data_IF_658030826436
#
_entry.id   IF_658030826436
#
_cell.length_a   1.000
_cell.length_b   1.000
_cell.length_c   1.000
_cell.angle_alpha   90.00
_cell.angle_beta   90.00
_cell.angle_gamma   90.00
#
_symmetry.space_group_name_H-M   'P 1'
#
loop_
_entity.id
_entity.type
_entity.pdbx_description
1 polymer ?
#
# COMPACT_ATOMS: atom_id res chain seq x y z
N UNK A 1 35.71 19.09 2.70
CA UNK A 1 35.96 20.06 1.49
C UNK A 1 35.01 20.59 1.00
N UNK A 2 34.27 19.60 0.42
CA UNK A 2 32.63 19.82 0.21
C UNK A 2 32.30 21.18 0.29
N UNK A 3 31.76 21.13 1.67
CA UNK A 3 31.14 22.58 2.31
C UNK A 3 31.22 23.06 2.45
N UNK A 4 32.74 23.71 2.49
CA UNK A 4 33.94 24.80 2.32
C UNK A 4 33.63 25.10 0.59
N UNK A 5 33.59 24.70 -0.16
CA UNK A 5 33.83 25.05 -1.46
C UNK A 5 32.50 25.70 -2.00
N UNK A 6 30.90 24.94 -1.53
CA UNK A 6 29.76 25.53 -1.29
C UNK A 6 29.91 26.47 -0.83
N UNK A 7 30.65 26.55 0.55
CA UNK A 7 30.42 28.27 1.17
C UNK A 7 31.20 29.35 1.21
N UNK A 8 32.42 28.76 0.59
CA UNK A 8 33.00 30.49 0.16
C UNK A 8 32.65 30.34 -1.25
N UNK A 9 32.14 30.06 -2.10
CA UNK A 9 31.36 30.40 -3.67
C UNK A 9 30.01 31.14 -3.10
N UNK A 10 29.05 30.81 -2.00
CA UNK A 10 27.98 31.72 -1.48
C UNK A 10 26.83 30.97 -2.13
N UNK A 11 26.91 29.61 -2.31
CA UNK A 11 26.02 28.75 -2.82
C UNK A 11 25.35 27.99 -1.82
N UNK A 12 24.02 27.59 -2.04
CA UNK A 12 22.78 27.27 -0.70
C UNK A 12 22.32 25.72 -1.69
N UNK A 13 21.72 25.16 -0.73
CA UNK A 13 21.14 23.56 -1.38
C UNK A 13 19.68 24.63 -1.63
N UNK A 14 19.51 23.72 -2.57
CA UNK A 14 18.08 24.11 -4.23
C UNK A 14 19.12 25.16 -5.18
N UNK A 15 19.82 25.77 -4.48
CA UNK A 15 20.26 26.75 -5.65
C UNK A 15 20.80 26.12 -7.23
N UNK A 16 20.07 26.34 -8.32
CA UNK A 16 20.85 25.79 -9.71
C UNK A 16 22.30 26.14 -9.53
N UNK A 17 23.02 25.56 -9.79
CA UNK A 17 24.70 25.61 -10.03
C UNK A 17 25.38 24.74 -11.00
N UNK A 18 26.40 25.43 -11.69
CA UNK A 18 27.27 24.73 -12.75
C UNK A 18 28.61 24.79 -12.01
N UNK A 19 29.45 23.53 -11.86
CA UNK A 19 30.16 22.74 -12.15
C UNK A 19 31.29 22.56 -13.06
N UNK A 20 32.13 23.12 -12.93
CA UNK A 20 33.27 23.00 -13.87
C UNK A 20 34.46 21.95 -13.82
N UNK A 21 35.07 21.04 -14.04
CA UNK A 21 36.06 20.49 -13.55
C UNK A 21 36.56 20.42 -14.83
N UNK A 22 38.35 19.86 -14.81
CA UNK A 22 39.16 19.76 -16.53
C UNK A 22 38.34 19.07 -17.45
N UNK A 23 37.90 17.46 -16.81
CA UNK A 23 37.48 16.86 -17.87
C UNK A 23 35.61 17.04 -18.52
N UNK A 24 34.85 17.94 -17.46
CA UNK A 24 33.21 17.98 -17.48
C UNK A 24 32.86 19.19 -17.04
N UNK A 25 31.23 19.92 -16.94
CA UNK A 25 30.65 20.43 -17.05
C UNK A 25 29.66 20.18 -16.49
N UNK A 26 28.89 20.34 -15.54
CA UNK A 26 27.62 19.53 -14.79
C UNK A 26 26.66 20.66 -14.08
N UNK A 27 25.45 20.90 -14.67
CA UNK A 27 24.41 22.23 -14.04
C UNK A 27 23.37 21.03 -13.68
N UNK A 28 23.24 21.70 -12.18
CA UNK A 28 21.82 20.89 -11.59
C UNK A 28 21.74 21.71 -10.76
N UNK A 29 20.67 21.35 -9.89
CA UNK A 29 20.03 21.63 -8.62
C UNK A 29 21.18 21.17 -7.11
N UNK A 30 21.49 22.47 -6.51
CA UNK A 30 22.57 21.59 -5.30
C UNK A 30 22.05 21.27 -4.56
N UNK A 31 21.87 19.65 -4.36
CA UNK A 31 21.62 18.76 -3.18
C UNK A 31 22.45 18.83 -1.46
N UNK A 32 21.42 18.82 -0.87
CA UNK A 32 22.18 18.22 0.75
C UNK A 32 23.12 17.42 0.06
N UNK A 33 24.84 17.75 1.05
CA UNK A 33 25.41 16.49 1.02
C UNK A 33 25.02 15.10 2.24
N UNK A 34 25.42 13.92 1.47
CA UNK A 34 25.18 12.56 2.13
C UNK A 34 26.13 12.47 3.25
N UNK A 35 25.33 11.79 4.36
CA UNK A 35 26.41 11.26 5.18
C UNK A 35 27.79 10.32 5.27
N UNK A 36 27.63 9.51 4.24
CA UNK A 36 28.62 8.57 3.56
C UNK A 36 29.00 8.69 2.31
N UNK A 37 28.90 10.56 2.00
CA UNK A 37 29.43 10.84 0.55
C UNK A 37 31.21 11.19 1.06
N UNK A 38 31.86 11.14 0.05
CA UNK A 38 33.32 11.81 -0.23
C UNK A 38 33.35 12.65 0.47
N UNK A 39 34.49 13.76 1.40
CA UNK A 39 34.64 14.77 1.81
C UNK A 39 34.39 16.07 0.62
N UNK A 40 35.04 15.47 -0.33
CA UNK A 40 35.05 16.40 -1.59
C UNK A 40 33.94 16.24 -2.77
N UNK A 41 33.00 15.49 -2.38
CA UNK A 41 32.02 15.25 -3.07
C UNK A 41 30.15 16.39 -2.81
N UNK A 42 30.23 17.00 -3.83
CA UNK A 42 28.94 17.71 -4.11
C UNK A 42 27.61 17.22 -4.77
N UNK A 43 26.51 16.79 -4.90
CA UNK A 43 25.79 16.59 -4.99
C UNK A 43 24.97 17.35 -5.76
N UNK A 44 24.36 16.96 -7.32
CA UNK A 44 23.76 17.46 -7.96
C UNK A 44 22.55 16.43 -8.64
N UNK A 45 21.29 17.26 -8.61
CA UNK A 45 19.70 16.82 -9.20
C UNK A 45 20.06 18.03 -10.70
N UNK A 46 20.30 16.64 -11.81
CA UNK A 46 20.55 16.93 -13.62
C UNK A 46 18.99 17.18 -13.50
N UNK A 47 18.96 17.90 -14.81
CA UNK A 47 17.76 18.58 -15.82
C UNK A 47 16.91 17.25 -15.87
N UNK A 48 17.66 16.08 -16.23
CA UNK A 48 17.10 14.52 -16.37
C UNK A 48 16.60 13.82 -15.03
N UNK A 49 16.38 14.59 -14.44
CA UNK A 49 16.02 13.94 -12.69
C UNK A 49 17.39 13.27 -12.00
N UNK A 50 18.37 12.69 -12.44
CA UNK A 50 19.10 12.29 -11.98
C UNK A 50 20.27 12.71 -11.08
N UNK A 51 20.65 12.18 -9.96
CA UNK A 51 20.97 12.87 -8.89
C UNK A 51 22.81 12.25 -9.23
N UNK A 52 23.90 13.62 -9.46
CA UNK A 52 25.45 12.90 -9.41
C UNK A 52 26.21 13.47 -8.66
N UNK A 53 27.29 12.77 -8.12
CA UNK A 53 28.26 13.17 -7.24
C UNK A 53 29.21 13.44 -8.00
N UNK A 54 29.71 15.10 -7.99
CA UNK A 54 30.88 15.60 -8.06
C UNK A 54 31.82 16.44 -7.66
N UNK A 55 33.16 15.68 -7.70
CA UNK A 55 34.12 15.70 -6.61
C UNK A 55 34.53 17.49 -7.45
N UNK A 56 35.12 17.90 -6.29
CA UNK A 56 35.15 19.29 -6.05
C UNK A 56 36.68 19.82 -5.93
N UNK A 57 37.23 18.86 -6.37
CA UNK A 57 38.91 18.88 -6.80
C UNK A 57 39.15 19.57 -8.21
N UNK A 58 39.97 20.71 -7.69
CA UNK A 58 39.78 21.59 -9.03
C UNK A 58 38.90 21.79 -9.97
N UNK A 59 37.70 22.21 -9.52
CA UNK A 59 36.50 22.43 -9.63
C UNK A 59 36.01 23.94 -9.53
N UNK A 60 35.21 24.39 -10.20
CA UNK A 60 34.92 26.27 -10.29
C UNK A 60 33.18 25.60 -10.32
N UNK A 61 32.85 26.81 -9.36
CA UNK A 61 31.20 26.52 -9.16
C UNK A 61 30.87 28.07 -9.34
N UNK A 62 29.66 28.04 -10.41
CA UNK A 62 28.45 29.53 -10.75
C UNK A 62 27.37 29.19 -10.29
N UNK A 63 26.82 30.30 -9.78
CA UNK A 63 25.48 30.12 -9.38
C UNK A 63 25.10 30.67 -10.70
N UNK A 64 23.82 29.98 -10.98
CA UNK A 64 23.17 30.24 -12.40
C UNK A 64 22.04 30.84 -12.12
N UNK A 65 21.41 30.01 -10.69
CA UNK A 65 19.89 30.93 -9.94
C UNK A 65 19.92 30.44 -8.68
N UNK A 66 19.35 31.81 -7.81
CA UNK A 66 19.76 31.03 -5.99
C UNK A 66 17.82 30.34 -6.25
N UNK A 67 17.76 29.63 -4.96
CA UNK A 67 16.54 28.92 -4.52
C UNK A 67 15.86 30.38 -4.43
N UNK A 68 14.29 30.33 -4.90
CA UNK A 68 13.33 30.72 -4.40
C UNK A 68 12.97 30.52 -3.20
N UNK A 69 12.54 31.50 -2.27
CA UNK A 69 11.93 31.16 -0.99
C UNK A 69 10.34 31.09 -1.17
N UNK A 70 10.07 30.08 -2.35
CA UNK A 70 8.67 29.94 -2.51
C UNK A 70 8.03 29.82 -1.29
N UNK A 71 7.42 30.31 -0.15
CA UNK A 71 6.53 30.29 1.08
C UNK A 71 5.05 30.05 -0.46
N UNK A 72 5.06 28.27 -1.16
CA UNK A 72 4.18 28.19 -1.41
C UNK A 72 2.79 28.07 -0.91
N UNK A 73 1.64 29.73 -0.83
CA UNK A 73 0.86 30.24 -0.08
C UNK A 73 -0.26 29.22 -1.25
N UNK A 74 -0.97 28.08 -0.41
CA UNK A 74 -1.54 27.15 -0.82
C UNK A 74 -3.02 27.99 -0.89
N UNK A 75 -3.15 28.78 -2.03
CA UNK A 75 -4.66 29.54 -1.95
C UNK A 75 -5.08 28.21 -2.36
N UNK A 76 -6.85 27.74 -2.30
CA UNK A 76 -7.83 26.71 -2.00
C UNK A 76 -8.11 27.23 -3.81
N UNK A 77 -7.76 26.50 -4.59
CA UNK A 77 -8.39 26.55 -6.01
C UNK A 77 -9.97 26.57 -6.40
N UNK A 78 -10.47 27.32 -6.68
CA UNK A 78 -11.78 27.53 -7.26
C UNK A 78 -11.73 26.17 -7.88
N UNK A 79 -13.47 25.67 -7.45
CA UNK A 79 -13.77 24.46 -8.04
C UNK A 79 -14.23 25.19 -9.26
N UNK A 80 -13.82 23.85 -10.22
CA UNK A 80 -14.30 23.98 -11.35
C UNK A 80 -15.68 23.32 -11.56
N UNK A 81 -16.65 23.92 -12.00
CA UNK A 81 -18.30 23.10 -12.30
C UNK A 81 -18.33 21.62 -13.07
N UNK A 82 -17.23 21.64 -13.81
CA UNK A 82 -17.52 20.66 -14.76
C UNK A 82 -16.76 19.42 -13.96
N UNK A 83 -15.97 19.28 -12.83
CA UNK A 83 -15.16 17.90 -12.67
C UNK A 83 -16.00 17.71 -11.52
N UNK A 84 -15.98 16.22 -11.39
CA UNK A 84 -16.46 16.03 -10.18
C UNK A 84 -15.45 16.30 -9.29
N UNK A 85 -15.93 15.98 -7.85
CA UNK A 85 -15.15 16.31 -6.66
C UNK A 85 -14.45 14.74 -6.68
N UNK A 86 -13.58 14.56 -5.42
CA UNK A 86 -13.13 13.29 -4.54
C UNK A 86 -12.61 14.21 -3.54
N UNK A 87 -12.32 12.91 -2.11
CA UNK A 87 -11.35 13.94 -1.03
C UNK A 87 -10.53 12.43 -1.56
N UNK A 88 -9.39 13.14 -1.00
CA UNK A 88 -7.69 12.54 -0.79
C UNK A 88 -7.43 12.27 0.76
N UNK A 89 -7.00 11.35 1.49
CA UNK A 89 -7.02 11.24 2.68
C UNK A 89 -5.32 11.04 2.62
N UNK A 90 -4.63 11.47 3.25
CA UNK A 90 -3.25 11.20 3.74
C UNK A 90 -2.95 10.24 5.04
N UNK A 91 -2.77 9.04 4.70
CA UNK A 91 -2.25 8.27 6.27
C UNK A 91 -0.68 8.54 6.41
N UNK A 92 0.11 8.89 5.56
CA UNK A 92 1.85 8.94 5.76
C UNK A 92 2.06 7.60 4.39
N UNK A 93 3.40 7.64 4.98
CA UNK A 93 4.01 6.69 3.68
C UNK A 93 5.20 7.48 2.67
N UNK A 94 5.61 6.96 1.89
CA UNK A 94 6.56 7.44 0.91
C UNK A 94 5.77 8.26 -0.14
N UNK A 95 4.39 8.01 -0.72
CA UNK A 95 3.95 9.00 -1.60
C UNK A 95 3.81 10.55 -0.61
N UNK A 96 3.71 10.84 0.75
CA UNK A 96 3.60 11.91 0.99
C UNK A 96 5.13 12.00 1.78
N UNK A 97 6.20 11.62 1.72
CA UNK A 97 7.67 11.91 2.02
C UNK A 97 8.58 12.39 1.05
N UNK A 98 9.58 13.08 1.41
CA UNK A 98 10.76 13.49 1.02
C UNK A 98 11.93 12.80 1.32
N UNK A 99 13.01 12.62 0.39
CA UNK A 99 14.36 11.96 0.53
C UNK A 99 15.25 13.32 1.70
N UNK A 100 15.44 13.09 2.81
CA UNK A 100 16.59 13.73 3.65
C UNK A 100 17.70 13.19 2.79
N UNK A 101 17.99 14.26 1.95
CA UNK A 101 19.29 14.29 1.63
C UNK A 101 20.68 14.00 2.23
N UNK A 102 20.75 14.99 3.89
CA UNK A 102 21.89 15.05 4.78
C UNK A 102 22.02 13.12 5.01
N UNK A 103 20.73 12.52 5.26
CA UNK A 103 20.54 10.95 5.87
C UNK A 103 20.22 10.23 4.88
N UNK A 104 19.85 10.30 4.03
CA UNK A 104 19.55 9.39 2.97
C UNK A 104 18.44 8.71 3.16
N UNK A 105 17.93 9.26 4.39
CA UNK A 105 16.43 8.41 4.61
C UNK A 105 15.20 9.16 4.14
N UNK A 106 14.21 8.46 4.33
CA UNK A 106 12.97 9.00 3.86
C UNK A 106 11.54 9.60 4.75
N UNK A 107 11.90 10.80 4.95
CA UNK A 107 10.42 10.91 6.09
C UNK A 107 9.43 11.76 5.91
N UNK A 108 8.31 11.14 6.60
CA UNK A 108 6.83 12.09 6.07
C UNK A 108 7.36 13.24 6.24
N UNK A 109 6.83 14.62 5.45
CA UNK A 109 7.14 15.55 5.13
C UNK A 109 6.16 16.37 4.55
N UNK A 110 5.54 16.07 3.62
CA UNK A 110 4.24 16.47 2.73
C UNK A 110 2.93 16.78 3.37
N UNK A 111 2.20 17.55 3.52
CA UNK A 111 0.64 17.76 3.90
C UNK A 111 -0.15 17.05 2.76
N UNK A 112 -1.21 16.32 3.05
CA UNK A 112 -2.10 15.75 1.83
C UNK A 112 -2.18 16.93 0.90
N UNK A 113 -2.04 18.56 1.04
CA UNK A 113 -2.39 18.95 0.05
C UNK A 113 -1.03 19.88 -0.47
N UNK A 114 -0.03 19.78 -0.21
CA UNK A 114 1.49 19.88 -0.95
C UNK A 114 1.36 18.61 -2.14
N UNK A 115 0.99 17.39 -1.55
CA UNK A 115 0.93 16.10 -2.34
C UNK A 115 0.55 16.53 -3.72
N UNK A 116 -1.29 16.73 -3.45
CA UNK A 116 -2.14 16.67 -4.50
C UNK A 116 -1.60 18.50 -5.60
N UNK A 117 -1.08 19.26 -4.91
CA UNK A 117 -0.45 20.48 -5.32
C UNK A 117 0.67 20.28 -6.14
N UNK A 118 1.71 19.27 -5.80
CA UNK A 118 2.46 18.54 -6.82
C UNK A 118 2.37 17.93 -8.18
N UNK A 119 1.02 17.78 -7.82
CA UNK A 119 0.50 16.48 -8.95
C UNK A 119 -0.31 17.59 -10.30
N UNK A 120 0.32 18.33 -11.11
CA UNK A 120 -0.62 19.63 -11.64
C UNK A 120 -1.82 18.90 -12.78
N UNK A 121 -1.09 17.81 -13.14
CA UNK A 121 -2.54 16.75 -13.97
C UNK A 121 -4.08 16.76 -13.17
N UNK A 122 -3.60 16.31 -11.90
CA UNK A 122 -5.01 16.54 -11.23
C UNK A 122 -6.13 17.15 -10.84
N UNK A 123 -6.09 18.67 -11.29
CA UNK A 123 -6.65 19.99 -11.76
C UNK A 123 -7.45 19.84 -12.46
N UNK A 124 -6.94 18.75 -13.72
CA UNK A 124 -7.66 18.33 -14.83
C UNK A 124 -8.58 16.73 -14.83
N UNK A 125 -8.50 16.51 -13.87
CA UNK A 125 -8.97 15.18 -13.28
C UNK A 125 -10.57 15.23 -12.51
N UNK A 126 -10.19 16.31 -11.87
CA UNK A 126 -11.12 16.02 -9.97
C UNK A 126 -10.99 17.46 -9.55
N UNK A 127 -11.69 17.93 -8.76
CA UNK A 127 -11.99 18.77 -7.76
C UNK A 127 -11.68 17.80 -6.35
N UNK A 128 -10.39 18.95 -6.00
CA UNK A 128 -9.76 17.89 -4.81
C UNK A 128 -9.85 18.26 -3.47
N UNK A 129 -10.43 17.75 -2.22
CA UNK A 129 -10.42 18.45 -0.97
C UNK A 129 -9.53 17.51 -0.47
N UNK A 130 -8.62 17.92 -0.11
CA UNK A 130 -7.23 17.37 0.69
C UNK A 130 -7.39 17.53 2.14
N UNK A 131 -7.17 15.94 2.66
CA UNK A 131 -7.68 15.97 4.72
C UNK A 131 -6.00 14.91 5.02
N UNK A 132 -4.99 15.19 6.35
CA UNK A 132 -4.25 14.87 6.74
C UNK A 132 -5.32 13.55 7.61
N UNK A 133 -5.29 12.34 7.81
CA UNK A 133 -5.50 11.74 8.81
C UNK A 133 -4.91 11.03 9.71
N UNK A 134 -3.45 10.58 9.21
CA UNK A 134 -2.20 10.39 9.79
C UNK A 134 -0.78 10.91 9.19
N UNK A 135 0.11 10.12 9.77
CA UNK A 135 1.43 10.72 9.57
C UNK A 135 2.33 9.18 10.44
N UNK A 136 2.12 8.21 9.54
CA UNK A 136 2.57 7.62 9.85
C UNK A 136 3.14 6.35 8.87
N UNK A 137 4.65 5.58 9.20
CA UNK A 137 4.97 4.45 8.45
C UNK A 137 4.13 3.36 8.25
N UNK A 138 3.95 2.81 7.15
CA UNK A 138 2.72 1.87 6.69
C UNK A 138 3.35 0.40 8.13
N UNK A 139 4.62 0.03 8.35
CA UNK A 139 4.57 -0.67 9.41
C UNK A 139 4.31 -0.93 10.70
N UNK A 140 3.76 0.38 11.21
CA UNK A 140 3.41 1.57 12.50
C UNK A 140 1.40 1.35 12.39
N UNK A 141 1.00 0.76 11.21
CA UNK A 141 -0.43 0.65 11.20
C UNK A 141 -1.27 -0.48 11.70
N UNK A 142 -1.81 -0.25 12.65
CA UNK A 142 -2.60 -0.78 13.44
C UNK A 142 -4.03 -0.99 13.29
N UNK A 143 -4.90 -2.05 13.91
CA UNK A 143 -6.09 -1.86 13.72
C UNK A 143 -6.96 -0.51 14.17
N UNK A 144 -6.86 0.12 14.96
CA UNK A 144 -7.39 1.30 15.44
C UNK A 144 -6.87 2.23 14.56
N UNK A 145 -5.90 1.97 13.34
CA UNK A 145 -5.95 2.80 12.51
C UNK A 145 -6.82 2.54 11.35
N UNK A 146 -7.13 1.25 10.72
CA UNK A 146 -8.39 0.66 9.76
C UNK A 146 -9.78 1.44 10.84
N UNK A 147 -9.51 1.16 11.64
CA UNK A 147 -11.19 1.54 12.03
C UNK A 147 -11.19 3.39 11.82
N UNK A 148 -10.13 3.83 12.41
CA UNK A 148 -10.35 5.60 11.87
C UNK A 148 -10.79 5.80 10.27
N UNK A 149 -9.70 5.27 9.57
CA UNK A 149 -10.03 4.91 7.69
C UNK A 149 -10.89 4.80 7.50
N UNK A 150 -12.05 3.86 8.17
CA UNK A 150 -13.48 3.47 7.87
C UNK A 150 -14.16 4.05 8.58
N UNK A 151 -14.50 5.07 9.79
CA UNK A 151 -15.19 6.05 10.24
C UNK A 151 -14.97 7.24 9.28
N UNK A 152 -13.49 7.59 8.96
CA UNK A 152 -13.84 8.90 8.36
C UNK A 152 -14.33 8.80 6.81
N UNK A 153 -13.90 7.62 6.16
CA UNK A 153 -14.31 6.89 4.98
C UNK A 153 -16.05 7.15 4.72
N UNK A 154 -16.80 7.05 5.72
CA UNK A 154 -18.08 6.85 6.27
C UNK A 154 -18.32 8.42 6.41
N UNK A 155 -18.12 9.08 7.30
CA UNK A 155 -18.21 10.53 7.40
C UNK A 155 -18.16 11.32 5.96
N UNK A 156 -17.40 10.67 5.02
CA UNK A 156 -17.31 11.64 3.84
C UNK A 156 -18.40 11.14 2.80
N UNK A 157 -18.60 9.83 2.74
CA UNK A 157 -20.02 9.10 1.58
C UNK A 157 -20.96 9.71 2.54
N UNK A 158 -21.46 10.01 3.39
CA UNK A 158 -22.53 10.34 4.03
C UNK A 158 -22.60 11.64 3.79
N UNK A 159 -21.89 13.03 3.82
CA UNK A 159 -21.83 14.47 3.95
C UNK A 159 -21.80 14.68 2.25
N UNK A 160 -20.57 14.38 2.11
CA UNK A 160 -19.73 14.64 0.71
C UNK A 160 -20.23 13.84 -0.76
N UNK A 161 -21.01 12.72 -0.26
CA UNK A 161 -21.39 12.01 -1.63
C UNK A 161 -20.36 11.58 -2.66
N UNK A 162 -19.11 11.36 -2.66
CA UNK A 162 -17.90 11.55 -3.45
C UNK A 162 -16.69 10.40 -3.12
N UNK A 163 -16.12 9.86 -4.14
CA UNK A 163 -15.42 8.76 -4.18
C UNK A 163 -14.18 9.61 -3.34
N UNK A 164 -12.91 8.88 -2.55
CA UNK A 164 -12.17 8.63 -1.84
C UNK A 164 -10.99 7.98 -2.50
N UNK A 165 -10.02 9.15 -2.30
CA UNK A 165 -8.25 8.18 -2.50
C UNK A 165 -7.60 7.99 -1.01
N UNK A 166 -6.89 7.18 -0.88
CA UNK A 166 -6.51 7.19 0.38
C UNK A 166 -4.80 7.03 0.40
N UNK A 167 -3.42 8.16 0.34
CA UNK A 167 -2.62 8.17 0.30
C UNK A 167 -2.31 6.96 1.43
N UNK A 168 -1.35 6.15 1.24
CA UNK A 168 -0.82 4.82 2.50
C UNK A 168 0.75 4.41 1.53
N UNK A 169 1.40 3.86 3.01
CA UNK A 169 2.93 3.47 2.97
C UNK A 169 2.39 1.91 2.05
N UNK A 170 2.97 1.56 1.07
CA UNK A 170 2.96 0.83 0.77
C UNK A 170 3.22 -0.86 1.24
N UNK A 171 4.08 -0.84 2.33
CA UNK A 171 4.36 -2.30 2.98
C UNK A 171 3.02 -2.89 3.38
N UNK A 172 2.45 -1.96 4.59
CA UNK A 172 0.77 -2.81 4.57
C UNK A 172 -0.33 -2.67 4.23
N UNK A 173 -0.58 -1.74 2.82
CA UNK A 173 -1.42 -1.42 2.21
C UNK A 173 -2.33 -2.56 2.13
N UNK A 174 -1.92 -3.82 1.65
CA UNK A 174 -2.79 -5.16 1.26
C UNK A 174 -3.76 -5.50 2.58
N UNK A 175 -3.03 -5.29 3.54
CA UNK A 175 -3.60 -5.39 4.66
C UNK A 175 -4.66 -4.29 5.05
N UNK A 176 -4.29 -3.48 4.66
CA UNK A 176 -5.53 -1.86 5.48
C UNK A 176 -6.39 -2.11 4.12
N UNK A 177 -6.20 -1.87 3.05
CA UNK A 177 -7.44 -2.29 2.27
C UNK A 177 -8.25 -3.67 1.88
N UNK A 178 -7.86 -5.39 2.49
CA UNK A 178 -8.99 -5.54 3.01
C UNK A 178 -9.23 -5.62 4.18
N UNK A 179 -8.66 -4.89 5.69
CA UNK A 179 -9.39 -4.34 6.67
C UNK A 179 -10.47 -3.47 6.23
N UNK A 180 -10.18 -2.45 5.46
CA UNK A 180 -11.60 -1.44 4.67
C UNK A 180 -12.85 -2.38 4.43
N UNK A 181 -12.44 -3.34 3.33
CA UNK A 181 -13.38 -4.43 2.50
C UNK A 181 -14.75 -4.72 3.49
N UNK A 182 -13.97 -5.33 4.50
CA UNK A 182 -14.74 -6.27 5.36
C UNK A 182 -15.31 -4.79 6.23
N UNK A 183 -14.99 -4.01 6.66
CA UNK A 183 -15.44 -3.03 7.90
C UNK A 183 -16.85 -2.40 6.37
N UNK A 184 -16.56 -2.24 5.57
CA UNK A 184 -17.01 -1.52 4.73
C UNK A 184 -17.58 -2.17 3.80
N UNK A 185 -18.52 -3.05 3.97
CA UNK A 185 -19.18 -4.48 3.25
C UNK A 185 -20.11 -3.58 1.84
N UNK A 186 -20.28 -2.95 2.11
CA UNK A 186 -21.21 -1.96 0.78
C UNK A 186 -20.87 -0.52 1.08
N UNK A 187 -20.39 0.12 -0.53
CA UNK A 187 -20.12 1.71 -0.25
C UNK A 187 -20.95 2.65 -1.40
N UNK A 188 -21.20 3.42 -0.89
CA UNK A 188 -21.81 4.02 -2.13
C UNK A 188 -20.86 4.87 -2.89
N UNK A 189 -19.86 5.14 -3.16
CA UNK A 189 -18.84 5.65 -3.72
C UNK A 189 -17.11 5.17 -3.54
N UNK A 190 -16.72 4.94 -4.81
CA UNK A 190 -15.26 3.86 -4.83
C UNK A 190 -14.67 4.70 -3.53
N UNK A 191 -13.63 3.66 -2.88
CA UNK A 191 -12.66 4.19 -1.84
C UNK A 191 -11.17 3.14 -2.51
N UNK A 192 -10.04 4.03 -3.19
CA UNK A 192 -9.39 3.61 -3.71
C UNK A 192 -7.98 4.26 -3.16
N UNK A 193 -7.10 3.04 -2.26
CA UNK A 193 -5.69 2.52 -2.01
C UNK A 193 -4.92 3.54 -2.96
N UNK A 194 -3.66 3.92 -2.72
CA UNK A 194 -2.77 4.27 -3.55
C UNK A 194 -1.43 5.04 -2.89
N UNK A 195 0.28 4.23 -3.67
CA UNK A 195 0.85 4.96 -2.37
C UNK A 195 2.33 5.31 -3.92
N UNK A 196 3.47 5.25 -3.71
CA UNK A 196 4.28 5.11 -4.44
C UNK A 196 5.75 4.13 -3.70
N UNK A 197 6.12 3.33 -4.71
CA UNK A 197 7.42 2.91 -4.46
C UNK A 197 8.68 3.83 -4.65
N UNK A 198 8.17 4.82 -5.09
CA UNK A 198 9.52 6.18 -4.89
C UNK A 198 8.97 7.20 -4.84
N UNK A 199 9.63 8.04 -3.47
CA UNK A 199 9.24 9.37 -3.35
C UNK A 199 9.25 10.44 -4.67
N UNK A 200 8.32 11.18 -4.55
CA UNK A 200 7.75 12.16 -5.44
C UNK A 200 8.98 13.27 -6.30
N UNK A 201 10.11 13.35 -5.14
CA UNK A 201 11.14 14.05 -5.47
C UNK A 201 12.47 13.28 -6.38
N UNK A 202 12.53 11.94 -6.65
CA UNK A 202 13.16 10.90 -6.97
C UNK A 202 12.72 10.79 -8.35
N UNK A 203 13.80 10.83 -9.35
CA UNK A 203 13.88 10.70 -10.89
C UNK A 203 12.65 9.55 -11.00
N UNK A 204 11.95 9.21 -11.78
CA UNK A 204 11.23 8.01 -12.06
C UNK A 204 10.13 7.68 -10.78
N UNK A 205 9.90 8.50 -10.73
CA UNK A 205 8.71 8.41 -9.36
C UNK A 205 7.50 7.99 -9.96
N UNK A 206 6.94 7.21 -9.08
CA UNK A 206 5.51 6.12 -9.26
C UNK A 206 4.33 6.99 -9.12
N UNK A 207 4.61 7.74 -7.69
CA UNK A 207 3.72 9.13 -6.82
C UNK A 207 2.55 9.48 -8.04
N UNK A 208 2.66 10.34 -9.07
CA UNK A 208 2.15 11.40 -9.87
C UNK A 208 1.27 10.06 -11.00
N UNK A 209 1.39 9.12 -11.17
CA UNK A 209 0.60 7.99 -12.64
C UNK A 209 -0.32 7.32 -11.55
N UNK A 210 0.25 7.00 -10.28
CA UNK A 210 -0.71 6.18 -9.58
C UNK A 210 -1.65 7.17 -9.14
N UNK A 211 -1.29 8.29 -8.69
CA UNK A 211 -2.37 9.25 -7.35
C UNK A 211 -3.35 9.89 -8.73
N UNK A 212 -3.06 9.93 -9.99
CA UNK A 212 -3.62 10.19 -11.02
C UNK A 212 -4.62 9.61 -11.37
N UNK A 213 -4.10 8.19 -11.50
CA UNK A 213 -4.91 6.55 -11.61
C UNK A 213 -5.74 6.31 -10.52
N UNK A 214 -5.54 6.80 -9.43
CA UNK A 214 -6.46 6.43 -8.28
C UNK A 214 -8.08 7.25 -8.06
N UNK A 215 -7.40 9.02 -8.65
CA UNK A 215 -8.10 9.90 -8.55
C UNK A 215 -9.05 9.70 -9.50
N UNK A 216 -9.07 9.25 -10.95
CA UNK A 216 -9.66 8.98 -11.91
C UNK A 216 -10.47 7.29 -11.68
N UNK A 217 -9.79 6.48 -10.97
CA UNK A 217 -10.78 5.37 -10.28
C UNK A 217 -12.03 5.85 -9.44
N UNK A 218 -11.74 7.24 -8.64
CA UNK A 218 -12.34 6.92 -7.78
C UNK A 218 -13.77 7.79 -8.11
N UNK A 219 -13.61 8.26 -9.14
CA UNK A 219 -14.59 8.56 -10.00
C UNK A 219 -15.99 7.76 -10.58
N UNK A 220 -15.50 6.28 -11.13
CA UNK A 220 -16.34 5.16 -11.36
C UNK A 220 -17.82 4.85 -10.45
N UNK A 221 -18.30 3.89 -10.95
CA UNK A 221 -19.34 3.25 -10.30
C UNK A 221 -18.66 1.96 -9.27
N UNK A 222 -17.43 1.93 -8.91
CA UNK A 222 -16.69 0.54 -8.51
C UNK A 222 -17.16 0.79 -7.08
N UNK A 223 -18.14 -0.23 -6.94
CA UNK A 223 -18.98 -0.73 -5.40
C UNK A 223 -18.08 -1.31 -4.22
N UNK A 224 -16.45 -1.47 -3.90
CA UNK A 224 -15.32 -1.98 -3.88
C UNK A 224 -14.07 -1.23 -3.39
N UNK A 225 -13.25 -1.73 -2.43
CA UNK A 225 -12.17 -1.13 -2.01
C UNK A 225 -10.98 -1.15 -3.14
N UNK A 226 -10.21 -1.10 -3.63
CA UNK A 226 -9.43 -1.04 -4.70
C UNK A 226 -8.08 -0.68 -4.52
N UNK A 227 -7.18 -0.76 -4.67
CA UNK A 227 -5.24 -0.55 -5.01
C UNK A 227 -4.98 0.20 -6.54
N UNK A 228 -4.56 1.13 -6.45
CA UNK A 228 -4.15 1.64 -7.72
C UNK A 228 -3.41 1.53 -7.57
N UNK A 229 -2.26 1.38 -8.50
CA UNK A 229 -1.05 1.20 -8.80
C UNK A 229 0.08 0.47 -9.90
N UNK A 230 0.73 1.10 -10.69
CA UNK A 230 1.40 0.60 -11.74
C UNK A 230 1.40 -1.12 -11.53
N UNK A 231 1.26 -1.00 -13.35
CA UNK A 231 0.93 -1.91 -13.81
C UNK A 231 1.95 -3.04 -14.16
N UNK A 232 3.10 -2.31 -15.03
CA UNK A 232 4.32 -2.62 -14.73
C UNK A 232 5.13 -1.97 -14.47
N UNK A 233 6.75 -1.85 -14.92
CA UNK A 233 7.72 -1.30 -14.38
C UNK A 233 7.85 0.24 -15.44
N UNK A 234 7.37 0.73 -16.67
CA UNK A 234 6.29 1.50 -17.66
C UNK A 234 5.79 2.51 -17.03
N UNK A 235 5.66 3.29 -17.53
CA UNK A 235 4.45 4.70 -16.72
C UNK A 235 3.22 4.85 -18.08
N UNK A 236 2.72 3.58 -18.37
CA UNK A 236 1.90 3.19 -19.38
C UNK A 236 0.60 3.39 -18.77
N UNK A 237 0.28 2.74 -17.81
CA UNK A 237 -0.96 2.00 -16.93
C UNK A 237 -0.91 1.69 -15.46
N UNK A 238 -1.73 2.09 -14.56
CA UNK A 238 -1.87 1.72 -13.64
C UNK A 238 -3.15 0.85 -13.23
N UNK A 239 -2.99 -0.20 -13.06
CA UNK A 239 -3.85 -1.45 -12.71
C UNK A 239 -4.66 -0.94 -10.82
N UNK A 240 -5.81 -1.19 -11.21
CA UNK A 240 -6.91 -1.22 -10.27
C UNK A 240 -6.62 -3.26 -9.46
N UNK A 241 -6.80 -3.10 -8.22
CA UNK A 241 -6.50 -4.33 -7.79
C UNK A 241 -7.83 -4.43 -7.00
N UNK A 242 -8.14 -5.63 -6.69
CA UNK A 242 -9.37 -5.47 -5.40
C UNK A 242 -8.97 -5.20 -3.92
N UNK A 243 -8.94 -4.71 -3.44
CA UNK A 243 -8.79 -4.70 -1.54
C UNK A 243 -8.42 -6.07 -1.26
N UNK A 244 -8.99 -7.03 -1.54
CA UNK A 244 -9.14 -8.48 -0.55
C UNK A 244 -8.23 -9.36 -1.33
N UNK A 245 -7.69 -9.28 -2.43
CA UNK A 245 -7.05 -10.38 -3.49
C UNK A 245 -6.02 -9.71 -3.78
N UNK A 246 -5.13 -8.63 -3.35
CA UNK A 246 -4.32 -7.77 -3.97
C UNK A 246 -2.59 -8.52 -2.97
N UNK A 247 -1.44 -8.12 -3.32
CA UNK A 247 -0.51 -8.85 -2.12
C UNK A 247 0.73 -7.59 -2.86
N UNK A 248 1.43 -7.17 -2.42
CA UNK A 248 2.82 -6.69 -2.47
C UNK A 248 3.93 -7.76 -2.76
N UNK A 249 4.21 -8.06 -3.94
CA UNK A 249 4.71 -9.36 -4.49
C UNK A 249 6.25 -8.82 -4.83
N UNK A 250 6.14 -7.28 -4.51
CA UNK A 250 8.26 -7.13 -4.82
C UNK A 250 8.37 -5.93 -3.59
N UNK A 251 9.61 -5.66 -3.01
CA UNK A 251 9.76 -5.60 -1.77
C UNK A 251 9.86 -3.74 -2.56
N UNK A 252 10.08 -3.36 -3.70
CA UNK A 252 10.81 -1.95 -3.91
C UNK A 252 10.40 -1.38 -5.46
N UNK A 253 10.05 -2.52 -6.37
CA UNK A 253 9.48 -2.01 -7.87
C UNK A 253 8.46 -1.12 -8.15
N UNK A 254 8.50 -0.60 -9.15
CA UNK A 254 6.97 0.11 -9.25
C UNK A 254 5.89 -0.85 -9.07
N UNK A 255 5.42 -2.10 -10.33
CA UNK A 255 4.67 -2.97 -9.93
C UNK A 255 4.66 -3.72 -9.35
N UNK A 256 4.71 -3.53 -7.68
CA UNK A 256 4.88 -4.28 -6.83
C UNK A 256 3.74 -4.93 -6.39
N UNK A 257 2.63 -4.34 -6.54
CA UNK A 257 1.03 -5.20 -6.66
C UNK A 257 0.51 -5.70 -7.67
N UNK A 258 0.17 -6.87 -6.73
CA UNK A 258 -0.56 -8.14 -7.93
C UNK A 258 -1.65 -8.85 -7.48
N UNK A 259 -2.34 -9.46 -8.01
CA UNK A 259 -3.69 -10.22 -7.56
C UNK A 259 -3.55 -11.77 -8.22
N UNK A 260 -3.06 -12.81 -7.60
CA UNK A 260 -1.89 -13.99 -8.20
C UNK A 260 -3.20 -14.61 -8.69
N UNK A 261 -4.63 -14.49 -8.43
CA UNK A 261 -4.92 -15.81 -8.66
C UNK A 261 -6.34 -14.59 -9.62
N UNK A 262 -6.48 -13.57 -9.45
CA UNK A 262 -7.95 -13.07 -9.98
C UNK A 262 -7.42 -12.51 -11.33
N UNK A 263 -6.60 -11.31 -11.15
CA UNK A 263 -5.67 -10.47 -12.20
C UNK A 263 -6.11 -8.99 -11.46
N UNK A 264 -6.26 -7.98 -12.52
CA UNK A 264 -7.16 -6.56 -11.94
C UNK A 264 -8.57 -6.52 -12.16
N UNK A 265 -8.89 -5.59 -11.60
CA UNK A 265 -10.30 -5.38 -11.58
C UNK A 265 -10.77 -4.47 -12.57
N UNK A 266 -9.37 -3.89 -13.02
CA UNK A 266 -9.74 -2.36 -14.59
C UNK A 266 -8.04 -1.99 -14.52
N UNK A 267 -7.95 -1.46 -15.63
CA UNK A 267 -6.99 -0.10 -16.23
C UNK A 267 -7.40 0.65 -16.06
N UNK A 268 -6.14 1.75 -15.57
CA UNK A 268 -6.21 3.41 -15.91
C UNK A 268 -5.35 3.82 -17.08
N UNK A 269 -5.99 4.22 -18.23
CA UNK A 269 -4.70 4.65 -19.17
C UNK A 269 -5.52 6.33 -18.87
N UNK A 270 -5.69 6.89 -20.31
CA UNK A 270 -6.27 7.84 -20.29
C UNK A 270 -7.97 8.06 -19.73
N UNK A 271 -8.56 6.78 -19.88
CA UNK A 271 -9.78 6.42 -19.38
C UNK A 271 -9.58 5.38 -18.13
N UNK A 272 -10.68 5.18 -17.45
CA UNK A 272 -10.49 3.78 -16.57
C UNK A 272 -11.41 2.86 -17.27
N UNK A 273 -10.65 1.72 -17.60
CA UNK A 273 -11.52 0.71 -18.10
C UNK A 273 -11.63 -0.30 -16.87
N UNK A 274 -13.11 -0.56 -16.34
CA UNK A 274 -13.24 -1.70 -15.23
C UNK A 274 -13.25 -3.27 -16.25
N UNK A 275 -12.87 -3.88 -15.52
CA UNK A 275 -12.53 -5.41 -16.31
C UNK A 275 -13.45 -6.47 -15.32
N UNK A 276 -13.67 -7.78 -16.03
CA UNK A 276 -14.22 -8.94 -15.32
C UNK A 276 -15.54 -8.27 -13.90
N UNK A 277 -15.63 -8.87 -12.76
CA UNK A 277 -16.98 -8.83 -12.51
C UNK A 277 -16.64 -8.12 -10.81
N UNK A 278 -16.99 -6.98 -11.00
CA UNK A 278 -16.97 -5.91 -9.69
C UNK A 278 -18.51 -5.54 -9.60
N UNK A 279 -18.26 -5.15 -8.05
CA UNK A 279 -19.76 -4.74 -7.62
C UNK A 279 -19.82 -3.03 -8.19
N UNK A 280 -20.85 -3.44 -8.18
CA UNK A 280 -21.55 -1.65 -8.47
C UNK A 280 -21.69 -0.90 -6.63
N UNK A 281 -21.42 0.59 -6.95
CA UNK A 281 -21.95 1.16 -5.94
C UNK A 281 -22.97 1.16 -5.25
N UNK A 282 -23.41 0.76 -3.69
CA UNK A 282 -24.27 0.80 -3.21
C UNK A 282 -25.23 2.00 -3.28
N UNK A 283 -26.13 1.89 -2.56
CA UNK A 283 -27.55 3.33 -2.21
C UNK A 283 -26.58 4.19 -0.79
N UNK A 284 -26.04 3.35 -0.06
CA UNK A 284 -25.62 4.41 1.54
C UNK A 284 -24.38 3.34 1.71
N UNK A 285 -23.56 3.67 2.42
CA UNK A 285 -21.99 2.89 3.34
C UNK A 285 -22.32 2.23 4.34
N UNK A 286 -22.31 1.13 4.73
CA UNK A 286 -22.44 0.28 5.82
C UNK A 286 -21.00 0.05 5.81
N UNK A 287 -21.19 0.46 7.46
CA UNK A 287 -19.85 -0.10 8.12
C UNK A 287 -20.27 -0.57 9.68
N UNK A 288 -19.23 -1.90 9.61
CA UNK A 288 -19.28 -2.56 10.76
C UNK A 288 -17.77 -2.97 11.18
N UNK A 289 -17.30 -2.12 12.20
CA UNK A 289 -15.72 -1.22 12.60
C UNK A 289 -15.33 -2.04 13.99
N UNK A 290 -14.42 -2.50 13.85
CA UNK A 290 -13.90 -3.13 14.92
C UNK A 290 -12.64 -4.48 14.17
N UNK A 291 -11.84 -5.08 15.56
CA UNK A 291 -11.60 -6.29 15.23
C UNK A 291 -11.14 -6.67 16.49
N UNK A 292 -10.51 -8.02 16.13
CA UNK A 292 -9.89 -8.58 18.19
C UNK A 292 -8.34 -9.05 17.42
N UNK A 293 -7.60 -8.29 18.28
CA UNK A 293 -6.47 -8.11 17.82
C UNK A 293 -5.70 -9.73 18.83
N UNK A 294 -6.10 -10.32 19.06
CA UNK A 294 -5.64 -11.15 19.53
C UNK A 294 -5.66 -12.78 18.72
N UNK A 295 -5.51 -12.68 17.52
CA UNK A 295 -5.24 -13.23 16.17
C UNK A 295 -3.97 -13.37 15.96
N UNK A 296 -3.60 -15.08 15.81
CA UNK A 296 -2.30 -15.29 15.52
C UNK A 296 -2.05 -15.45 13.75
N UNK A 297 -0.83 -15.55 13.54
CA UNK A 297 -0.29 -15.72 12.15
C UNK A 297 0.79 -16.74 12.42
N UNK A 298 0.56 -17.79 11.96
CA UNK A 298 1.49 -18.56 12.15
C UNK A 298 2.42 -19.16 10.34
N UNK A 299 3.49 -19.13 9.93
CA UNK A 299 4.35 -19.50 8.93
C UNK A 299 4.58 -20.94 9.06
N UNK A 300 3.79 -22.18 8.18
CA UNK A 300 4.42 -23.41 8.46
C UNK A 300 5.93 -23.56 7.57
N UNK A 301 6.52 -23.85 8.34
CA UNK A 301 8.73 -24.44 8.08
C UNK A 301 8.86 -25.37 8.76
N UNK A 302 10.06 -26.57 7.83
CA UNK A 302 10.94 -27.82 8.34
C UNK A 302 10.83 -27.56 9.97
N UNK A 303 11.41 -26.33 10.65
CA UNK A 303 11.96 -25.99 11.85
C UNK A 303 10.58 -26.08 12.80
N UNK A 304 9.58 -25.93 12.18
CA UNK A 304 8.49 -25.11 13.23
C UNK A 304 8.19 -26.59 13.60
N UNK A 305 8.07 -26.35 15.27
CA UNK A 305 7.74 -27.68 16.39
C UNK A 305 6.72 -27.76 17.37
N UNK A 306 6.31 -28.58 17.92
CA UNK A 306 4.78 -28.13 18.96
C UNK A 306 5.19 -27.22 19.72
N UNK A 307 6.39 -26.90 20.39
CA UNK A 307 6.80 -26.01 21.89
C UNK A 307 6.47 -24.45 20.82
N UNK A 308 6.76 -24.12 19.38
CA UNK A 308 6.77 -23.32 18.84
C UNK A 308 5.29 -22.94 18.57
N UNK A 309 4.38 -23.98 18.22
CA UNK A 309 3.03 -23.75 18.30
C UNK A 309 2.50 -23.46 19.20
N UNK A 310 2.22 -24.14 20.51
CA UNK A 310 2.00 -23.73 21.38
C UNK A 310 2.38 -22.69 22.14
N UNK A 311 3.50 -22.01 22.15
CA UNK A 311 4.01 -20.75 22.88
C UNK A 311 2.91 -19.47 21.17
N UNK A 312 2.83 -19.89 20.40
CA UNK A 312 2.28 -19.14 19.65
C UNK A 312 1.24 -18.99 19.61
N UNK A 313 0.53 -19.80 20.10
CA UNK A 313 -1.05 -20.07 20.40
C UNK A 313 -1.96 -20.19 21.56
N UNK A 314 -0.47 -19.96 22.56
CA UNK A 314 -1.43 -19.56 23.92
C UNK A 314 -2.06 -18.66 24.28
N UNK A 315 -2.13 -17.50 24.03
CA UNK A 315 -2.77 -16.06 24.07
C UNK A 315 -3.81 -15.61 23.26
N UNK A 316 -3.91 -16.43 22.73
CA UNK A 316 -4.90 -16.06 21.42
C UNK A 316 -6.13 -16.88 21.20
N UNK A 317 -7.02 -16.17 20.64
CA UNK A 317 -8.67 -16.34 20.18
C UNK A 317 -8.66 -17.04 18.88
N UNK A 318 -8.26 -17.19 18.03
CA UNK A 318 -8.17 -17.91 16.91
C UNK A 318 -6.40 -17.49 16.09
N UNK A 319 -6.03 -18.25 14.83
CA UNK A 319 -4.70 -19.00 14.16
C UNK A 319 -5.29 -19.08 12.91
N UNK A 320 -4.55 -18.05 12.01
CA UNK A 320 -4.00 -18.30 10.41
C UNK A 320 -3.14 -19.36 10.38
N UNK A 321 -2.87 -20.37 9.63
CA UNK A 321 -1.61 -21.11 9.60
C UNK A 321 -1.24 -20.68 7.98
N UNK A 322 -0.59 -20.28 7.45
CA UNK A 322 0.13 -19.95 6.30
C UNK A 322 0.70 -21.90 6.06
N UNK A 323 0.18 -22.67 4.82
CA UNK A 323 0.62 -23.79 4.63
C UNK A 323 1.28 -23.70 3.69
N UNK A 324 2.06 -25.00 3.76
CA UNK A 324 3.18 -25.56 2.72
C UNK A 324 2.29 -25.62 1.38
N UNK A 325 2.81 -25.73 0.14
CA UNK A 325 1.88 -25.91 -1.21
C UNK A 325 0.43 -26.36 -1.17
N UNK A 326 -0.21 -27.37 -0.95
CA UNK A 326 -1.71 -26.88 -1.10
C UNK A 326 -2.43 -27.05 0.39
N UNK A 327 -1.82 -26.72 1.51
CA UNK A 327 -1.86 -25.94 2.38
C UNK A 327 -1.59 -26.89 3.53
N UNK A 328 -0.29 -27.61 3.67
CA UNK A 328 0.10 -28.44 4.56
C UNK A 328 0.97 -28.10 5.83
N UNK A 329 1.17 -28.59 6.92
CA UNK A 329 1.73 -28.72 7.97
C UNK A 329 2.81 -30.61 7.88
N UNK A 330 3.36 -30.28 9.04
CA UNK A 330 4.60 -31.44 9.69
C UNK A 330 3.43 -32.60 10.27
N UNK A 331 3.32 -33.45 9.82
CA UNK A 331 2.62 -34.22 10.78
C UNK A 331 2.92 -34.33 11.92
N UNK A 332 3.91 -34.15 12.83
CA UNK A 332 3.92 -34.14 14.40
C UNK A 332 3.64 -32.86 14.94
N UNK A 333 2.63 -31.80 13.98
CA UNK A 333 1.88 -30.97 14.42
C UNK A 333 0.20 -31.07 14.93
N UNK A 334 -0.24 -32.22 13.91
CA UNK A 334 -1.17 -32.37 13.57
C UNK A 334 -2.54 -32.61 15.05
N UNK A 335 -1.53 -33.20 15.85
CA UNK A 335 -2.24 -33.46 17.19
C UNK A 335 -2.30 -32.45 18.45
N UNK A 336 -1.40 -31.34 18.04
CA UNK A 336 -1.35 -30.08 19.00
C UNK A 336 -2.10 -29.08 17.89
N UNK A 337 -2.25 -29.08 16.78
CA UNK A 337 -3.20 -28.18 16.18
C UNK A 337 -4.31 -28.61 15.80
N UNK A 338 -5.19 -29.71 16.22
CA UNK A 338 -6.38 -30.38 16.40
C UNK A 338 -6.84 -29.99 17.82
N UNK A 339 -5.63 -30.12 19.07
CA UNK A 339 -6.17 -29.54 19.94
C UNK A 339 -6.43 -27.90 20.43
N UNK A 340 -5.96 -27.46 19.07
CA UNK A 340 -6.21 -25.80 19.73
C UNK A 340 -7.60 -25.57 18.54
N UNK A 341 -7.64 -26.49 17.70
CA UNK A 341 -8.78 -25.85 16.76
C UNK A 341 -10.25 -26.12 17.66
N UNK A 342 -10.13 -27.59 18.56
CA UNK A 342 -11.35 -27.64 19.78
C UNK A 342 -11.47 -26.23 20.32
N UNK A 343 -11.10 -25.77 21.00
CA UNK A 343 -11.01 -24.13 21.48
C UNK A 343 -10.69 -23.26 21.06
N UNK A 344 -9.98 -22.52 19.65
CA UNK A 344 -10.59 -21.42 19.20
C UNK A 344 -10.25 -21.73 17.53
N UNK A 345 -11.01 -21.26 16.68
CA UNK A 345 -10.80 -21.27 15.15
C UNK A 345 -9.17 -21.22 15.10
N UNK A 346 -8.95 -22.53 13.91
CA UNK A 346 -7.98 -22.49 13.13
C UNK A 346 -8.56 -22.48 11.39
N UNK A 347 -8.01 -21.54 11.22
CA UNK A 347 -8.01 -21.48 9.68
C UNK A 347 -6.26 -21.82 8.66
N UNK A 348 -6.32 -22.31 7.51
CA UNK A 348 -5.27 -22.71 6.58
C UNK A 348 -5.20 -22.36 5.41
N UNK A 349 -4.59 -21.43 4.93
CA UNK A 349 -4.28 -20.73 3.61
C UNK A 349 -2.68 -21.22 2.88
N UNK A 350 -2.64 -20.94 1.68
CA UNK A 350 -1.59 -21.30 1.10
C UNK A 350 0.14 -20.12 1.53
N UNK A 351 0.88 -20.74 1.76
CA UNK A 351 2.31 -19.81 1.28
C UNK A 351 2.63 -19.43 0.15
N UNK A 352 2.00 -20.10 -0.97
CA UNK A 352 2.57 -19.95 -2.47
C UNK A 352 1.57 -18.71 -2.88
N UNK A 353 2.27 -18.23 -3.72
CA UNK A 353 2.23 -16.49 -4.51
C UNK A 353 0.45 -16.92 -5.17
N UNK A 354 0.98 -17.88 -5.59
CA UNK A 354 -0.51 -18.23 -6.38
C UNK A 354 -1.05 -19.76 -6.30
N UNK A 355 -2.21 -20.14 -7.29
CA UNK A 355 -3.01 -21.37 -6.36
C UNK A 355 -3.95 -20.83 -5.18
N UNK A 356 -4.55 -22.23 -5.07
CA UNK A 356 -5.31 -22.38 -3.52
C UNK A 356 -4.88 -23.92 -2.55
N UNK A 357 -5.01 -23.63 -1.39
CA UNK A 357 -5.31 -24.86 -0.63
C UNK A 357 -6.55 -26.15 -0.93
N UNK A 358 -5.53 -27.75 -0.77
CA UNK A 358 -6.82 -28.52 -1.29
C UNK A 358 -6.73 -29.62 -0.23
N UNK A 359 -6.98 -29.54 1.15
CA UNK A 359 -7.14 -30.08 1.86
C UNK A 359 -7.11 -31.88 1.74
N UNK A 360 -7.85 -31.69 0.68
CA UNK A 360 -8.42 -33.46 0.33
C UNK A 360 -7.65 -34.02 -0.25
N UNK A 361 -7.08 -33.82 -0.54
CA UNK A 361 -5.74 -34.42 -1.70
C UNK A 361 -4.97 -35.58 -0.79
N UNK A 362 -3.88 -35.14 0.29
CA UNK A 362 -3.24 -35.85 1.00
C UNK A 362 -4.19 -36.21 2.57
N UNK A 363 -3.28 -36.66 3.07
CA UNK A 363 -3.61 -37.94 4.53
C UNK A 363 -3.73 -36.56 5.28
N UNK A 364 -2.38 -35.73 5.29
CA UNK A 364 -2.88 -34.43 6.85
C UNK A 364 -3.50 -33.90 6.21
N UNK A 365 -3.98 -33.58 5.65
CA UNK A 365 -4.97 -31.98 4.85
C UNK A 365 -6.34 -32.87 5.26
N UNK A 366 -6.69 -34.20 5.04
CA UNK A 366 -7.84 -34.47 5.57
C UNK A 366 -7.82 -34.82 6.82
N UNK A 367 -6.76 -34.84 7.60
CA UNK A 367 -6.43 -35.20 9.03
C UNK A 367 -7.06 -33.43 9.28
N UNK A 368 -6.72 -32.85 8.94
CA UNK A 368 -6.76 -31.28 9.41
C UNK A 368 -8.22 -30.87 9.94
N UNK A 369 -9.06 -31.11 8.32
CA UNK A 369 -10.20 -31.33 8.22
C UNK A 369 -11.43 -31.77 9.21
N UNK A 370 -10.52 -33.17 9.64
CA UNK A 370 -11.38 -33.33 10.61
C UNK A 370 -11.09 -33.25 11.81
N UNK A 371 -9.82 -32.39 11.95
CA UNK A 371 -9.76 -31.94 13.62
C UNK A 371 -10.48 -30.53 13.36
N UNK A 372 -10.72 -30.10 12.50
CA UNK A 372 -11.88 -28.71 12.60
C UNK A 372 -11.35 -27.21 12.46
N UNK A 373 -10.18 -27.62 11.93
CA UNK A 373 -9.44 -26.94 10.92
C UNK A 373 -10.05 -26.25 9.32
N UNK A 374 -10.37 -25.37 9.40
CA UNK A 374 -11.16 -24.50 8.16
C UNK A 374 -9.83 -23.96 7.49
N UNK A 375 -10.40 -24.87 5.91
CA UNK A 375 -10.04 -24.54 4.30
C UNK A 375 -10.11 -22.97 4.00
N UNK A 376 -9.02 -22.33 3.48
CA UNK A 376 -9.68 -20.86 2.95
C UNK A 376 -9.54 -20.72 1.41
N UNK A 377 -9.02 -21.90 0.63
CA UNK A 377 -8.97 -22.09 -0.85
C UNK A 377 -8.10 -20.69 -0.98
N UNK A 378 -8.09 -19.63 -1.53
CA UNK A 378 -7.20 -19.44 -2.65
C UNK A 378 -7.19 -17.84 -1.80
N UNK A 379 -7.44 -17.93 -0.85
CA UNK A 379 -7.68 -16.52 0.32
C UNK A 379 -6.27 -16.45 0.41
N UNK A 380 -5.81 -14.99 0.37
CA UNK A 380 -4.30 -14.41 0.70
C UNK A 380 -4.43 -14.57 1.80
N UNK A 381 -2.90 -14.88 2.61
CA UNK A 381 -2.99 -15.00 3.87
C UNK A 381 -3.05 -13.48 4.70
N UNK A 382 -2.60 -12.35 4.36
CA UNK A 382 -2.89 -11.17 4.65
C UNK A 382 -4.51 -11.16 4.66
N UNK A 383 -5.03 -11.35 4.17
CA UNK A 383 -6.75 -11.35 3.74
C UNK A 383 -6.80 -12.25 4.92
N UNK A 384 -6.71 -13.45 4.73
CA UNK A 384 -7.10 -14.26 5.71
C UNK A 384 -7.16 -13.98 7.13
N UNK A 385 -5.88 -13.39 7.26
CA UNK A 385 -5.55 -12.96 9.05
C UNK A 385 -6.67 -11.65 9.64
N UNK A 386 -7.10 -11.08 8.42
CA UNK A 386 -7.68 -9.51 8.71
C UNK A 386 -9.25 -9.98 8.52
N UNK A 387 -9.24 -10.95 8.26
CA UNK A 387 -10.87 -11.77 7.76
C UNK A 387 -10.83 -12.38 9.12
N UNK A 388 -10.38 -13.25 9.77
CA UNK A 388 -10.66 -13.92 11.27
C UNK A 388 -10.39 -12.45 12.12
N UNK A 389 -9.54 -11.45 12.13
CA UNK A 389 -9.66 -10.79 12.97
C UNK A 389 -10.78 -10.00 12.74
N UNK A 390 -11.56 -9.63 11.69
CA UNK A 390 -13.14 -9.34 12.15
C UNK A 390 -14.39 -9.71 12.34
N UNK A 391 -14.44 -11.43 12.14
CA UNK A 391 -15.25 -12.24 12.23
C UNK A 391 -15.44 -12.35 13.56
N UNK A 392 -13.64 -12.69 14.17
CA UNK A 392 -13.77 -12.96 15.69
C UNK A 392 -14.14 -11.53 16.36
N UNK A 393 -14.39 -10.40 15.86
CA UNK A 393 -14.90 -9.00 16.75
C UNK A 393 -16.52 -9.17 16.53
N UNK A 394 -17.09 -9.52 15.02
CA UNK A 394 -18.19 -9.51 14.81
C UNK A 394 -18.91 -10.37 14.83
N UNK A 395 -19.02 -11.57 14.75
CA UNK A 395 -19.33 -13.18 14.41
C UNK A 395 -18.79 -13.96 15.08
N UNK A 396 -18.62 -14.13 16.32
CA UNK A 396 -17.45 -14.64 16.94
C UNK A 396 -17.64 -16.55 17.25
N UNK A 397 -19.56 -17.06 17.02
CA UNK A 397 -19.77 -18.18 16.81
C UNK A 397 -19.83 -18.65 15.79
N UNK A 398 -19.20 -18.14 14.58
CA UNK A 398 -19.60 -18.19 13.40
C UNK A 398 -18.58 -17.92 12.61
N UNK A 399 -17.17 -17.86 13.12
CA UNK A 399 -15.89 -17.62 12.91
C UNK A 399 -15.38 -18.83 11.80
N UNK A 400 -15.64 -20.50 12.47
CA UNK A 400 -15.54 -21.08 11.40
C UNK A 400 -16.14 -21.79 10.75
N UNK A 401 -17.52 -21.31 10.45
CA UNK A 401 -17.97 -21.18 8.76
C UNK A 401 -17.91 -19.99 7.92
N UNK A 402 -17.70 -19.09 8.35
CA UNK A 402 -17.91 -17.96 7.61
C UNK A 402 -16.22 -17.64 7.00
N UNK A 403 -15.24 -18.80 7.63
CA UNK A 403 -13.73 -18.34 7.06
C UNK A 403 -13.77 -19.31 6.22
N UNK A 404 -14.26 -20.14 5.25
CA UNK A 404 -14.28 -20.75 4.25
C UNK A 404 -15.41 -20.05 3.11
N UNK A 405 -15.82 -19.10 3.77
CA UNK A 405 -16.98 -18.80 2.45
C UNK A 405 -16.74 -17.20 2.06
N UNK A 406 -17.21 -17.14 0.40
CA UNK A 406 -16.88 -15.71 0.20
C UNK A 406 -17.50 -14.58 0.56
N UNK A 407 -17.50 -13.79 1.12
CA UNK A 407 -18.59 -12.58 1.58
C UNK A 407 -18.21 -11.28 0.75
N UNK A 408 -16.92 -10.94 0.09
CA UNK A 408 -16.88 -9.64 -0.49
C UNK A 408 -15.73 -9.59 -1.76
N UNK A 409 -15.83 -10.93 -1.97
CA UNK A 409 -15.21 -10.82 -3.14
C UNK A 409 -13.47 -11.66 -2.65
N UNK A 410 -13.28 -12.25 -1.69
CA UNK A 410 -11.89 -12.65 -1.27
C UNK A 410 -11.21 -13.93 -1.53
N UNK A 411 -12.40 -14.81 -1.44
CA UNK A 411 -12.39 -15.97 -2.19
C UNK A 411 -12.68 -16.77 -3.87
N UNK A 412 -12.25 -17.16 -4.62
CA UNK A 412 -12.79 -17.28 -5.71
C UNK A 412 -13.98 -18.53 -5.86
N UNK A 413 -15.39 -18.27 -6.58
CA UNK A 413 -16.36 -18.95 -6.59
C UNK A 413 -16.14 -20.30 -7.70
N UNK A 414 -15.14 -20.58 -8.23
CA UNK A 414 -14.41 -21.73 -8.35
C UNK A 414 -12.88 -21.48 -9.00
N UNK A 415 -12.45 -23.14 -8.42
CA UNK A 415 -11.01 -23.35 -8.75
C UNK A 415 -11.35 -23.38 -10.28
N UNK A 416 -9.67 -21.97 -10.37
CA UNK A 416 -9.57 -22.09 -11.63
C UNK A 416 -8.46 -23.10 -11.59
N UNK A 417 -8.50 -24.36 -12.19
CA UNK A 417 -7.13 -25.06 -12.54
C UNK A 417 -6.18 -24.40 -13.70
N UNK A 418 -5.12 -23.80 -13.19
CA UNK A 418 -4.37 -23.57 -14.04
C UNK A 418 -4.05 -24.22 -15.23
#
# INVERSE_FOLDING_TARGET
MAEKFISDNGAKVHDRIRISTDAKTYEGFLLPRHNFSGEDIVVLKLDNGYNIGVSVEDAELAILSKAKKDKVEFTKKKKNKELKDITVLATGGTIASFVDYKTGAVSPAITAEQLVNSVSALDKVANIDAEPLFSLASEDMAPKHWEGIAKKAKEIHDKKQHGIVIGHGTDTMAYSAAALSFQLPEISNPVIFTGAQRSPDRPSSDAHLNLVGAAKAAMTDLGEIAIAMHQTTDDENVALWRGTRVRKAHSSRRDAFMSPNEGPLGLVKENVELKGKYRPTAKETKMESGFEDSIGMVWSHPGLGIGDWESITSRKKGVVIAGTGLGHVKSELLESIGKTAKDMPVAITTQCLSGSTNLNVYRNGRELLQKGVVETYDMLPETALVKMMWLSKHRADEVRELMGENLIGEISNSRKLG
#
